data_IF_511770144870
#
_entry.id   IF_511770144870
#
_cell.length_a   1.000
_cell.length_b   1.000
_cell.length_c   1.000
_cell.angle_alpha   90.00
_cell.angle_beta   90.00
_cell.angle_gamma   90.00
#
_symmetry.space_group_name_H-M   'P 1'
#
loop_
_entity.id
_entity.type
_entity.pdbx_description
1 polymer ?
#
# COMPACT_ATOMS: atom_id res chain seq x y z
N UNK A 1 1.36 5.37 18.58
CA UNK A 1 0.83 6.28 17.56
C UNK A 1 1.79 7.78 17.85
N UNK A 2 1.32 8.57 18.58
CA UNK A 2 2.31 9.67 19.00
C UNK A 2 3.33 9.66 18.57
N UNK A 3 4.42 8.99 19.41
CA UNK A 3 5.87 8.73 18.60
C UNK A 3 6.12 8.70 17.44
N UNK A 4 5.59 8.04 17.04
CA UNK A 4 5.77 7.95 15.57
C UNK A 4 5.38 9.10 14.70
N UNK A 5 4.59 9.63 14.98
CA UNK A 5 4.18 11.58 14.57
C UNK A 5 5.44 12.30 14.67
N UNK A 6 5.20 12.30 15.99
CA UNK A 6 6.87 13.27 16.23
C UNK A 6 8.11 13.03 15.80
N UNK A 7 8.43 11.71 16.03
CA UNK A 7 9.98 11.42 15.45
C UNK A 7 9.86 11.57 13.91
N UNK A 8 8.88 11.20 13.67
CA UNK A 8 8.43 11.27 11.58
C UNK A 8 8.14 12.77 11.32
N UNK A 9 8.22 13.25 11.82
CA UNK A 9 7.91 15.00 11.88
C UNK A 9 9.40 15.77 11.78
N UNK A 10 10.38 14.95 12.82
CA UNK A 10 11.36 15.90 13.34
C UNK A 10 12.51 15.35 11.82
N UNK A 11 12.20 14.19 11.89
CA UNK A 11 12.84 13.73 10.33
C UNK A 11 12.72 14.00 9.09
N UNK A 12 10.83 14.09 9.07
CA UNK A 12 10.82 14.69 7.97
C UNK A 12 10.95 16.07 7.49
N UNK A 13 11.06 17.40 8.68
CA UNK A 13 12.07 18.27 8.57
C UNK A 13 13.06 18.24 8.52
N UNK A 14 13.99 16.99 8.89
CA UNK A 14 15.70 17.23 8.72
C UNK A 14 15.47 16.83 7.42
N UNK A 15 15.23 15.93 7.00
CA UNK A 15 15.37 15.21 4.99
C UNK A 15 14.76 16.56 4.15
N UNK A 16 14.19 17.19 4.48
CA UNK A 16 13.30 18.62 3.50
C UNK A 16 14.60 19.41 3.22
N UNK A 17 15.53 19.38 4.27
CA UNK A 17 17.15 20.40 3.75
C UNK A 17 17.96 19.99 3.96
N UNK A 18 18.13 18.57 4.34
CA UNK A 18 19.07 17.80 4.14
C UNK A 18 19.26 16.48 2.80
N UNK A 19 20.03 16.09 2.20
CA UNK A 19 20.83 16.83 1.44
C UNK A 19 20.30 18.12 0.75
N UNK A 20 21.64 19.08 0.56
CA UNK A 20 21.42 19.84 0.17
C UNK A 20 21.03 20.33 -1.42
N UNK A 21 20.32 21.02 -2.26
CA UNK A 21 20.16 20.95 -3.40
C UNK A 21 21.74 21.40 -4.84
N UNK A 22 22.52 21.10 -4.11
CA UNK A 22 23.43 21.70 -4.52
C UNK A 22 25.31 20.73 -4.90
N UNK A 23 24.16 19.29 -4.43
CA UNK A 23 24.92 17.95 -4.37
C UNK A 23 24.50 17.18 -5.41
N UNK A 24 26.22 16.16 -5.98
CA UNK A 24 26.09 15.66 -7.09
C UNK A 24 25.30 14.26 -6.52
N UNK A 25 24.49 13.48 -7.41
CA UNK A 25 23.85 12.59 -7.29
C UNK A 25 22.27 12.62 -5.98
N UNK A 26 21.94 13.72 -6.07
CA UNK A 26 20.92 14.25 -4.73
C UNK A 26 20.33 13.04 -4.33
N UNK A 27 19.38 13.07 -5.67
CA UNK A 27 18.48 11.41 -5.87
C UNK A 27 18.49 10.64 -5.16
N UNK A 28 19.53 10.38 -5.45
CA UNK A 28 20.33 8.98 -5.05
C UNK A 28 20.41 9.19 -3.33
N UNK A 29 20.98 10.23 -2.96
CA UNK A 29 20.99 10.18 -1.59
C UNK A 29 19.67 10.58 -0.99
N UNK A 30 18.98 11.08 -1.08
CA UNK A 30 18.00 11.52 -0.90
C UNK A 30 16.60 9.53 -0.54
N UNK A 31 17.05 9.33 -1.98
CA UNK A 31 16.30 7.99 -1.86
C UNK A 31 16.74 6.89 -0.34
N UNK A 32 18.06 6.99 -0.79
CA UNK A 32 19.25 6.46 0.36
C UNK A 32 18.35 6.45 2.03
N UNK A 33 18.51 7.77 2.18
CA UNK A 33 18.20 8.31 3.45
C UNK A 33 16.63 8.61 3.65
N UNK A 34 15.98 8.31 3.01
CA UNK A 34 14.35 7.79 3.15
C UNK A 34 14.45 6.30 3.51
N UNK A 35 15.33 5.26 2.43
CA UNK A 35 14.94 3.93 2.92
C UNK A 35 15.65 3.96 4.36
N UNK A 36 17.08 4.06 4.34
CA UNK A 36 17.83 3.99 5.63
C UNK A 36 17.18 4.43 6.71
N UNK A 37 16.59 6.18 6.85
CA UNK A 37 15.72 6.28 8.00
C UNK A 37 14.38 5.36 8.51
N UNK A 38 13.77 4.51 7.17
CA UNK A 38 12.66 3.77 7.31
C UNK A 38 13.15 2.64 8.19
N UNK A 39 14.07 2.17 7.29
CA UNK A 39 14.39 0.25 8.63
C UNK A 39 14.78 0.97 9.44
N UNK A 40 15.31 2.55 10.22
CA UNK A 40 16.01 2.20 11.38
C UNK A 40 14.66 2.39 12.17
N UNK A 41 13.70 3.50 11.42
CA UNK A 41 12.91 3.50 12.38
C UNK A 41 11.90 2.40 12.67
N UNK A 42 11.46 1.31 11.64
CA UNK A 42 11.07 0.34 11.91
C UNK A 42 11.28 -0.60 12.77
N UNK A 43 12.70 -1.04 12.74
CA UNK A 43 13.83 -1.84 13.88
C UNK A 43 13.52 -0.97 15.18
N UNK A 44 14.03 0.44 15.07
CA UNK A 44 13.94 1.05 16.41
C UNK A 44 12.64 0.95 17.38
N UNK A 45 11.68 0.64 16.30
CA UNK A 45 10.04 0.58 17.11
C UNK A 45 9.91 -0.48 17.40
N UNK A 46 10.33 -1.38 17.28
CA UNK A 46 10.30 -3.24 17.42
C UNK A 46 11.10 -2.90 18.58
N UNK A 47 12.60 -2.50 18.57
CA UNK A 47 13.14 -2.70 20.00
C UNK A 47 12.51 -2.18 20.90
N UNK A 48 12.64 -1.05 21.07
CA UNK A 48 11.92 -0.25 21.79
C UNK A 48 10.39 -0.73 23.03
N UNK A 49 9.61 -1.49 21.95
CA UNK A 49 8.36 -2.47 22.28
C UNK A 49 7.31 -1.25 21.83
N UNK A 50 6.93 -0.27 20.61
CA UNK A 50 6.37 0.34 20.20
C UNK A 50 6.07 -0.08 18.89
N UNK A 51 5.35 -1.59 18.90
CA UNK A 51 5.05 -1.97 17.48
C UNK A 51 3.98 -1.07 16.60
N UNK A 52 4.26 -0.65 15.23
CA UNK A 52 3.77 -0.04 14.46
C UNK A 52 4.29 1.44 14.40
N UNK A 53 4.41 2.13 15.57
CA UNK A 53 5.06 3.20 15.21
C UNK A 53 6.06 3.79 14.09
N UNK A 54 7.21 2.96 14.05
CA UNK A 54 7.78 2.99 12.75
C UNK A 54 7.43 3.03 11.39
N UNK A 55 6.28 2.26 11.25
CA UNK A 55 5.31 2.58 9.74
C UNK A 55 4.85 3.76 10.18
N UNK A 56 4.16 4.25 11.26
CA UNK A 56 3.57 5.53 10.62
C UNK A 56 4.43 7.10 10.52
N UNK A 57 5.83 6.47 11.70
CA UNK A 57 7.02 7.50 11.25
C UNK A 57 7.59 7.57 10.19
N UNK A 58 7.83 6.68 8.91
CA UNK A 58 8.46 6.19 7.98
C UNK A 58 6.97 6.89 6.98
N UNK A 59 5.80 6.88 7.19
CA UNK A 59 4.57 7.63 6.55
C UNK A 59 4.58 9.14 6.67
N UNK A 60 4.69 9.31 8.11
CA UNK A 60 4.91 11.61 8.17
C UNK A 60 6.35 11.69 7.83
N UNK A 61 7.52 10.96 7.75
CA UNK A 61 8.89 11.43 7.54
C UNK A 61 8.84 11.44 5.85
N UNK A 62 8.21 10.22 5.16
CA UNK A 62 8.43 10.61 3.67
C UNK A 62 7.28 11.82 2.84
N UNK A 63 5.86 11.95 3.79
CA UNK A 63 5.25 12.47 3.49
C UNK A 63 5.82 14.08 3.24
N UNK A 64 6.17 14.39 4.36
CA UNK A 64 7.01 15.65 4.77
C UNK A 64 8.07 16.08 3.75
N UNK A 65 8.82 15.27 3.67
CA UNK A 65 10.00 15.18 2.64
C UNK A 65 9.42 15.45 1.36
N UNK A 66 8.20 14.65 1.12
CA UNK A 66 7.96 14.99 -0.46
C UNK A 66 7.29 16.52 -1.09
N UNK A 67 7.04 17.29 0.61
CA UNK A 67 6.29 18.83 0.29
C UNK A 67 7.44 19.64 -0.41
N UNK A 68 8.51 19.46 -0.08
CA UNK A 68 9.88 19.96 -0.57
C UNK A 68 10.68 19.75 -1.12
N UNK A 69 10.00 18.85 -2.43
CA UNK A 69 10.54 18.05 -3.20
C UNK A 69 10.41 18.29 -4.50
N UNK A 70 9.30 18.79 -4.93
CA UNK A 70 8.30 18.90 -6.42
C UNK A 70 8.97 18.60 -7.56
N UNK A 71 10.30 18.95 -7.87
CA UNK A 71 11.06 18.95 -9.08
C UNK A 71 11.75 17.24 -8.69
N UNK A 72 12.24 16.80 -7.58
CA UNK A 72 13.05 15.73 -7.76
C UNK A 72 11.94 15.12 -7.19
N UNK A 73 10.69 14.88 -6.92
CA UNK A 73 10.02 13.58 -6.46
C UNK A 73 10.00 12.65 -6.95
N UNK A 74 9.23 12.63 -8.41
CA UNK A 74 9.31 11.77 -9.15
C UNK A 74 10.45 10.54 -9.63
N UNK A 75 11.83 11.52 -9.33
CA UNK A 75 12.90 10.73 -9.60
C UNK A 75 13.23 10.08 -8.66
N UNK A 76 13.24 10.20 -7.34
CA UNK A 76 13.38 9.71 -6.03
C UNK A 76 11.93 8.48 -6.18
N UNK A 77 10.90 8.87 -6.32
CA UNK A 77 9.75 7.42 -6.05
C UNK A 77 10.22 6.47 -7.21
N UNK A 78 11.11 6.70 -8.19
CA UNK A 78 11.44 5.73 -9.41
C UNK A 78 12.28 4.88 -8.18
N UNK A 79 13.69 5.50 -7.71
CA UNK A 79 14.24 4.40 -7.29
C UNK A 79 13.58 4.12 -6.10
N UNK A 80 12.80 4.11 -5.45
CA UNK A 80 11.80 3.57 -4.43
C UNK A 80 11.11 2.60 -4.60
N UNK A 81 10.32 2.70 -5.99
CA UNK A 81 9.78 1.89 -6.92
C UNK A 81 10.40 0.55 -7.21
N UNK A 82 11.45 0.72 -7.82
CA UNK A 82 12.78 -0.01 -8.28
C UNK A 82 13.34 -1.27 -6.69
N UNK A 83 13.29 -0.48 -5.87
CA UNK A 83 13.60 -1.53 -4.44
C UNK A 83 12.33 -2.06 -4.47
N UNK A 84 10.93 -1.60 -4.22
CA UNK A 84 9.85 -1.98 -3.88
C UNK A 84 9.77 -3.65 -5.12
N UNK A 85 10.01 -3.07 -6.21
CA UNK A 85 10.02 -4.42 -6.92
C UNK A 85 10.87 -5.51 -7.02
N UNK A 86 11.59 -5.41 -5.99
CA UNK A 86 12.95 -6.48 -5.45
C UNK A 86 12.38 -6.81 -4.31
N UNK A 87 11.67 -6.17 -3.25
CA UNK A 87 11.46 -7.03 -1.74
C UNK A 87 10.03 -7.18 -1.78
N UNK A 88 9.03 -6.95 -3.34
CA UNK A 88 7.45 -7.89 -2.78
C UNK A 88 7.48 -8.68 -3.18
N UNK A 89 8.39 -9.62 -4.55
CA UNK A 89 8.49 -11.11 -4.14
C UNK A 89 9.03 -11.74 -3.29
N UNK A 90 9.92 -11.35 -2.47
CA UNK A 90 10.57 -11.92 -1.28
C UNK A 90 9.57 -11.86 -0.07
N UNK A 91 9.08 -10.38 0.28
CA UNK A 91 7.95 -10.43 1.12
C UNK A 91 6.63 -11.81 0.52
N UNK A 92 6.30 -11.65 -0.63
CA UNK A 92 5.08 -12.76 -0.59
C UNK A 92 5.64 -13.89 -0.55
N UNK A 93 6.97 -14.30 -1.26
CA UNK A 93 7.63 -15.60 -0.91
C UNK A 93 7.79 -16.05 0.62
N UNK A 94 8.17 -15.03 1.10
CA UNK A 94 8.43 -15.70 2.45
C UNK A 94 6.95 -16.10 3.44
N UNK A 95 6.00 -14.99 3.16
CA UNK A 95 4.40 -15.64 3.77
C UNK A 95 4.13 -16.62 3.14
N UNK A 96 4.47 -16.96 1.98
CA UNK A 96 3.67 -18.20 1.42
C UNK A 96 4.89 -19.39 1.59
N UNK A 97 5.56 -19.49 2.26
CA UNK A 97 6.81 -20.37 3.09
C UNK A 97 6.33 -20.72 4.13
N UNK A 98 5.68 -19.87 4.60
CA UNK A 98 5.31 -19.65 6.26
C UNK A 98 4.21 -20.62 6.63
N UNK A 99 2.80 -20.35 5.51
CA UNK A 99 1.84 -21.21 5.12
C UNK A 99 2.32 -22.37 4.63
N UNK A 100 1.74 -24.01 5.77
CA UNK A 100 1.76 -24.81 5.29
C UNK A 100 0.66 -25.26 5.00
N UNK A 101 0.31 -26.08 3.85
CA UNK A 101 -0.60 -26.60 3.16
C UNK A 101 -1.39 -28.07 3.87
N UNK A 102 -0.35 -28.44 4.35
CA UNK A 102 -0.49 -29.62 5.33
C UNK A 102 -1.07 -29.49 6.60
N UNK A 103 -1.02 -28.35 7.34
CA UNK A 103 -1.99 -27.42 8.02
C UNK A 103 -3.14 -27.30 8.31
N UNK A 104 -3.88 -26.29 7.18
CA UNK A 104 -5.10 -25.88 7.34
C UNK A 104 -6.05 -27.27 7.32
N UNK A 105 -6.89 -26.80 7.78
CA UNK A 105 -8.35 -28.05 8.02
C UNK A 105 -9.47 -27.22 7.03
N UNK A 106 -9.96 -28.22 7.10
CA UNK A 106 -10.47 -27.91 5.34
C UNK A 106 -12.18 -27.38 5.75
N UNK A 107 -12.77 -27.54 6.83
CA UNK A 107 -13.40 -26.86 7.45
C UNK A 107 -13.60 -25.74 8.00
N UNK A 108 -12.13 -25.20 8.20
CA UNK A 108 -11.63 -23.69 8.43
C UNK A 108 -11.28 -22.82 7.37
N UNK A 109 -10.89 -23.28 6.62
CA UNK A 109 -10.73 -22.52 5.14
C UNK A 109 -11.82 -22.66 4.71
N UNK A 110 -12.65 -23.41 4.74
CA UNK A 110 -14.49 -23.17 4.25
C UNK A 110 -14.96 -21.93 4.74
N UNK A 111 -15.01 -21.85 6.13
CA UNK A 111 -15.46 -20.61 6.62
C UNK A 111 -14.88 -19.61 6.55
N UNK A 112 -13.55 -19.77 6.43
CA UNK A 112 -12.50 -18.28 5.85
C UNK A 112 -12.90 -17.62 4.73
N UNK A 113 -13.11 -18.37 3.96
CA UNK A 113 -13.89 -18.57 2.62
C UNK A 113 -15.40 -17.23 2.18
N UNK A 114 -15.99 -18.23 3.26
CA UNK A 114 -17.54 -18.01 3.22
C UNK A 114 -17.16 -16.20 4.07
N UNK A 115 -16.62 -16.13 5.23
CA UNK A 115 -16.87 -14.67 6.24
C UNK A 115 -15.76 -14.07 4.94
N UNK A 116 -14.71 -14.35 4.69
CA UNK A 116 -13.97 -13.03 3.23
C UNK A 116 -15.38 -12.97 1.77
N UNK A 117 -15.72 -13.58 1.68
CA UNK A 117 -16.85 -13.21 0.64
C UNK A 117 -18.07 -12.69 0.94
N UNK A 118 -18.58 -12.64 2.58
CA UNK A 118 -19.52 -11.67 2.90
C UNK A 118 -19.03 -10.21 3.62
N UNK A 119 -17.25 -10.35 3.65
CA UNK A 119 -16.76 -9.20 3.86
C UNK A 119 -16.15 -8.97 2.61
N UNK A 120 -16.04 -9.16 1.67
CA UNK A 120 -16.07 -8.04 0.27
C UNK A 120 -17.21 -8.09 -0.34
N UNK A 121 -18.11 -8.43 -0.26
CA UNK A 121 -19.80 -7.91 -0.51
C UNK A 121 -20.01 -6.69 0.17
N UNK A 122 -20.00 -7.19 1.36
CA UNK A 122 -20.14 -5.51 2.03
C UNK A 122 -19.24 -4.51 1.81
N UNK A 123 -18.06 -4.34 1.78
CA UNK A 123 -17.22 -3.58 1.08
C UNK A 123 -17.52 -2.97 -0.49
N UNK A 124 -17.43 -3.69 -1.15
CA UNK A 124 -17.94 -3.49 -2.71
C UNK A 124 -19.46 -2.56 -2.33
N UNK A 125 -20.32 -3.00 -1.83
CA UNK A 125 -21.71 -2.47 -1.24
C UNK A 125 -21.31 -0.89 -0.57
N UNK A 126 -20.69 -1.26 0.44
CA UNK A 126 -20.14 0.18 1.11
C UNK A 126 -19.50 1.20 0.33
N UNK A 127 -18.24 0.96 -0.68
CA UNK A 127 -17.24 1.81 -1.25
C UNK A 127 -18.40 2.47 -2.17
N UNK A 128 -19.63 1.24 -2.79
CA UNK A 128 -20.30 2.17 -3.99
C UNK A 128 -21.04 3.04 -3.57
N UNK A 129 -21.97 2.90 -1.94
CA UNK A 129 -22.85 3.85 -1.65
C UNK A 129 -21.68 5.30 -1.36
N UNK A 130 -20.89 4.73 -0.56
CA UNK A 130 -19.64 6.16 -0.74
C UNK A 130 -19.50 7.32 -1.70
N UNK A 131 -19.41 6.24 -2.75
CA UNK A 131 -19.04 7.04 -4.32
C UNK A 131 -20.19 7.56 -4.95
N UNK A 132 -21.49 7.27 -4.06
CA UNK A 132 -22.63 7.48 -4.94
C UNK A 132 -22.71 9.21 -4.78
N UNK A 133 -22.34 9.91 -3.83
CA UNK A 133 -21.98 11.40 -3.92
C UNK A 133 -21.37 11.73 -4.20
N UNK A 134 -20.16 11.15 -4.62
CA UNK A 134 -18.96 12.09 -5.13
C UNK A 134 -19.52 12.58 -6.12
N UNK A 135 -20.02 12.74 -7.55
CA UNK A 135 -20.47 12.85 -8.71
C UNK A 135 -20.13 12.39 -9.56
N UNK A 136 -19.69 10.86 -9.78
CA UNK A 136 -19.32 10.45 -10.73
C UNK A 136 -20.16 9.66 -11.30
N UNK A 137 -20.27 9.09 -12.65
CA UNK A 137 -21.04 8.82 -13.81
C UNK A 137 -20.85 6.88 -13.12
N UNK A 138 -22.33 6.50 -13.52
CA UNK A 138 -22.67 4.99 -12.45
C UNK A 138 -21.55 3.60 -13.11
N UNK A 139 -20.94 4.22 -14.51
CA UNK A 139 -19.75 3.25 -14.92
C UNK A 139 -19.06 3.24 -13.98
N UNK A 140 -17.89 4.41 -13.65
CA UNK A 140 -17.13 4.85 -12.83
C UNK A 140 -17.02 4.31 -11.01
N UNK A 141 -18.44 4.65 -10.76
CA UNK A 141 -18.66 4.28 -9.56
C UNK A 141 -18.53 2.63 -9.37
N UNK A 142 -18.92 1.87 -10.37
CA UNK A 142 -19.02 0.89 -10.28
C UNK A 142 -17.25 -0.19 -10.56
N UNK A 143 -16.55 0.78 -11.20
CA UNK A 143 -15.22 0.53 -11.51
C UNK A 143 -14.38 0.79 -10.29
N UNK A 144 -14.54 1.70 -9.46
CA UNK A 144 -13.87 2.47 -8.52
C UNK A 144 -14.39 1.49 -7.38
N UNK A 145 -15.40 1.00 -7.11
CA UNK A 145 -16.13 -0.10 -5.87
C UNK A 145 -15.64 -1.70 -6.32
N UNK A 146 -15.18 -2.29 -7.66
CA UNK A 146 -13.99 -3.05 -7.82
C UNK A 146 -12.62 -3.11 -7.69
N UNK A 147 -12.55 -1.71 -7.84
CA UNK A 147 -10.85 -1.40 -8.14
C UNK A 147 -10.36 -1.20 -6.32
N UNK A 148 -11.26 -1.19 -5.39
CA UNK A 148 -10.85 -1.13 -4.38
C UNK A 148 -10.86 -2.82 -3.20
N UNK A 149 -11.54 -3.82 -4.37
CA UNK A 149 -11.21 -4.99 -3.90
C UNK A 149 -9.35 -5.99 -3.57
N UNK A 150 -8.59 -6.04 -4.55
CA UNK A 150 -7.21 -5.72 -4.09
C UNK A 150 -6.76 -5.87 -2.91
N UNK A 151 -6.61 -6.96 -2.39
CA UNK A 151 -5.50 -6.54 -0.54
C UNK A 151 -4.57 -7.56 -1.14
N UNK A 152 -3.38 -6.99 -0.65
CA UNK A 152 -2.30 -7.85 -0.58
C UNK A 152 -1.09 -7.41 0.62
N UNK A 153 -0.64 -6.55 0.38
CA UNK A 153 0.88 -5.60 1.61
C UNK A 153 0.51 -6.08 2.61
N UNK A 154 -0.88 -5.42 3.01
CA UNK A 154 -0.32 -5.28 4.39
C UNK A 154 -1.55 -6.05 4.91
N UNK A 155 -2.10 -7.03 4.59
CA UNK A 155 -2.60 -8.49 5.14
C UNK A 155 -1.22 -8.81 5.39
N UNK A 156 -0.88 -9.43 4.18
CA UNK A 156 0.74 -10.35 4.85
C UNK A 156 1.32 -9.93 6.06
N UNK A 157 1.68 -8.48 5.85
CA UNK A 157 2.45 -7.88 6.84
C UNK A 157 1.34 -8.13 8.04
N UNK A 158 0.40 -7.65 8.32
CA UNK A 158 -0.11 -8.20 9.35
C UNK A 158 -0.48 -9.81 10.30
N UNK A 159 -0.94 -10.31 8.85
CA UNK A 159 -0.70 -11.45 9.37
C UNK A 159 0.00 -12.25 10.17
N UNK A 160 1.27 -12.05 9.17
CA UNK A 160 2.68 -12.65 10.14
C UNK A 160 3.35 -11.70 11.43
N UNK A 161 2.65 -10.76 11.53
CA UNK A 161 2.90 -9.95 12.70
C UNK A 161 2.12 -10.46 13.90
N UNK A 162 0.69 -11.10 13.71
CA UNK A 162 -0.18 -11.55 14.26
C UNK A 162 0.36 -12.90 14.79
N UNK A 163 0.99 -14.20 14.00
CA UNK A 163 1.24 -15.44 14.52
C UNK A 163 3.17 -15.00 15.44
N UNK A 164 3.89 -13.80 14.77
CA UNK A 164 4.55 -13.50 15.64
C UNK A 164 4.93 -12.93 17.15
N UNK A 165 3.70 -12.32 17.15
CA UNK A 165 3.04 -11.72 18.38
C UNK A 165 2.69 -12.90 19.46
N UNK A 166 1.91 -14.35 19.09
CA UNK A 166 0.74 -15.08 19.88
C UNK A 166 2.34 -16.32 19.90
N UNK A 167 3.32 -16.24 19.20
CA UNK A 167 4.57 -17.31 19.58
C UNK A 167 5.18 -16.81 20.37
N UNK A 168 5.43 -15.20 20.84
CA UNK A 168 6.43 -14.54 21.73
C UNK A 168 5.84 -14.97 23.30
N UNK A 169 4.70 -15.02 23.24
CA UNK A 169 3.54 -15.20 25.07
C UNK A 169 3.72 -16.62 25.04
N UNK A 170 4.42 -17.55 24.29
CA UNK A 170 4.28 -19.33 24.62
C UNK A 170 2.78 -20.01 24.44
N UNK A 171 1.67 -19.18 24.64
CA UNK A 171 0.28 -20.09 24.66
C UNK A 171 0.38 -21.07 23.09
N UNK A 172 -0.02 -21.99 23.44
CA UNK A 172 -0.09 -22.71 22.31
C UNK A 172 -1.66 -22.26 21.60
N UNK A 173 -2.59 -22.16 23.07
CA UNK A 173 -3.75 -21.63 22.12
C UNK A 173 -3.36 -20.17 21.34
N UNK A 174 -3.24 -19.11 22.16
CA UNK A 174 -2.67 -17.94 21.06
C UNK A 174 -1.82 -18.13 19.63
N UNK A 175 -1.12 -19.67 19.70
CA UNK A 175 -0.45 -19.65 18.53
C UNK A 175 -1.35 -20.33 17.34
N UNK A 176 -2.37 -21.26 17.91
CA UNK A 176 -3.10 -20.88 17.12
C UNK A 176 -3.99 -20.88 16.16
N UNK A 177 -4.44 -19.37 17.04
CA UNK A 177 -5.41 -18.29 16.57
C UNK A 177 -4.42 -17.34 15.99
N UNK A 178 -3.38 -17.41 15.90
CA UNK A 178 -2.06 -16.54 15.06
C UNK A 178 -2.17 -17.28 13.96
N UNK A 179 -2.35 -18.41 13.65
CA UNK A 179 -1.75 -19.11 12.85
C UNK A 179 -3.36 -19.11 11.66
N UNK A 180 -4.28 -19.32 12.68
CA UNK A 180 -5.77 -19.14 11.78
C UNK A 180 -5.47 -17.35 11.24
N UNK A 181 -5.08 -16.55 11.59
CA UNK A 181 -4.99 -14.80 11.12
C UNK A 181 -4.32 -15.16 9.65
N UNK A 182 -3.43 -15.71 10.02
CA UNK A 182 -2.15 -15.72 9.09
C UNK A 182 -2.66 -16.42 7.74
N UNK A 183 -3.57 -17.59 7.88
CA UNK A 183 -4.40 -18.09 7.04
C UNK A 183 -5.20 -17.14 6.46
N UNK A 184 -6.55 -16.81 7.10
CA UNK A 184 -7.24 -15.73 6.80
C UNK A 184 -6.43 -14.68 5.88
N UNK A 185 -5.67 -14.11 6.35
CA UNK A 185 -5.34 -13.02 5.66
C UNK A 185 -4.55 -14.05 4.18
N UNK A 186 -3.70 -14.80 4.41
CA UNK A 186 -2.77 -15.63 2.64
C UNK A 186 -4.39 -16.19 2.13
N UNK A 187 -5.13 -16.39 2.47
CA UNK A 187 -6.55 -16.72 1.25
C UNK A 187 -7.08 -15.37 1.00
N UNK A 188 -7.03 -14.41 1.57
CA UNK A 188 -7.35 -13.10 1.09
C UNK A 188 -6.81 -12.20 -0.08
N UNK A 189 -5.27 -12.81 0.20
CA UNK A 189 -4.79 -12.49 -0.76
C UNK A 189 -4.61 -12.86 -2.17
N UNK A 190 -4.79 -14.54 -2.02
CA UNK A 190 -4.64 -15.52 -3.28
C UNK A 190 -6.31 -14.99 -3.93
N UNK A 191 -7.38 -14.95 -3.24
CA UNK A 191 -8.43 -14.92 -3.83
C UNK A 191 -8.27 -13.73 -4.37
N UNK A 192 -8.36 -12.13 -3.59
CA UNK A 192 -8.54 -10.90 -3.99
C UNK A 192 -7.48 -9.74 -4.85
N UNK A 193 -6.30 -10.63 -4.83
CA UNK A 193 -5.22 -9.94 -5.82
C UNK A 193 -5.22 -9.73 -7.14
N UNK A 194 -5.25 -11.29 -7.03
CA UNK A 194 -5.34 -11.94 -8.71
C UNK A 194 -6.74 -11.62 -9.58
N UNK A 195 -7.88 -11.86 -9.16
CA UNK A 195 -9.20 -11.19 -8.97
C UNK A 195 -9.80 -9.65 -9.56
N UNK A 196 -9.14 -9.01 -8.50
CA UNK A 196 -8.82 -7.88 -8.80
C UNK A 196 -8.03 -7.38 -9.78
N UNK A 197 -6.90 -7.39 -9.77
CA UNK A 197 -5.90 -7.24 -10.87
C UNK A 197 -6.61 -7.09 -11.97
N UNK A 198 -7.26 -8.56 -12.49
CA UNK A 198 -8.23 -9.30 -13.51
C UNK A 198 -9.04 -8.13 -13.78
N UNK A 199 -10.25 -7.89 -12.78
CA UNK A 199 -11.23 -6.99 -12.94
C UNK A 199 -10.52 -5.55 -12.97
N UNK A 200 -10.04 -4.86 -12.66
CA UNK A 200 -9.36 -3.06 -13.32
C UNK A 200 -8.86 -3.47 -14.60
N UNK A 201 -7.78 -4.70 -15.42
CA UNK A 201 -7.52 -4.84 -16.32
C UNK A 201 -8.56 -5.03 -17.03
N UNK A 202 -10.00 -5.80 -17.10
CA UNK A 202 -11.08 -5.25 -17.99
C UNK A 202 -12.20 -4.48 -18.07
N UNK A 203 -12.30 -3.43 -17.12
CA UNK A 203 -13.40 -3.25 -16.48
C UNK A 203 -12.58 -1.68 -16.80
N UNK A 204 -11.60 -0.84 -16.27
CA UNK A 204 -10.66 -0.06 -16.68
C UNK A 204 -10.92 -0.20 -18.02
N UNK A 205 -10.67 0.48 -19.19
CA UNK A 205 -11.00 0.05 -20.60
C UNK A 205 -12.06 0.26 -21.37
N UNK A 206 -13.21 -0.26 -20.16
CA UNK A 206 -14.75 -0.34 -20.32
C UNK A 206 -15.45 0.57 -19.89
N UNK A 207 -14.99 1.18 -18.43
CA UNK A 207 -16.08 1.90 -18.26
C UNK A 207 -15.24 3.17 -17.30
N UNK A 208 -14.14 3.22 -17.41
CA UNK A 208 -13.44 4.84 -17.49
C UNK A 208 -13.57 5.52 -18.64
N UNK A 209 -14.04 6.61 -18.31
CA UNK A 209 -13.86 7.15 -19.87
C UNK A 209 -12.34 8.00 -20.22
N UNK A 210 -11.63 7.58 -20.92
CA UNK A 210 -11.03 8.74 -21.39
C UNK A 210 -10.72 10.39 -21.25
N UNK A 211 -9.85 11.12 -21.05
CA UNK A 211 -9.52 12.69 -20.35
C UNK A 211 -9.53 12.65 -22.08
N UNK A 212 -10.47 13.56 -23.00
CA UNK A 212 -10.77 13.66 -24.17
C UNK A 212 -10.37 15.33 -24.33
N UNK A 213 -9.85 15.98 -22.92
CA UNK A 213 -9.91 17.27 -22.77
C UNK A 213 -8.47 18.21 -22.90
N UNK A 214 -7.69 17.59 -22.92
CA UNK A 214 -6.08 18.09 -23.01
C UNK A 214 -5.86 18.76 -24.34
N UNK A 215 -6.16 17.68 -25.80
CA UNK A 215 -5.70 18.26 -26.93
C UNK A 215 -6.46 19.61 -27.25
N UNK A 216 -7.87 19.51 -27.18
CA UNK A 216 -8.36 20.93 -27.76
C UNK A 216 -8.31 21.94 -27.19
N UNK A 217 -7.68 22.27 -26.18
CA UNK A 217 -6.92 23.73 -25.62
C UNK A 217 -5.73 23.76 -25.83
N UNK A 218 -5.08 22.92 -26.37
CA UNK A 218 -3.79 22.77 -27.28
C UNK A 218 -4.01 23.58 -28.92
N UNK A 219 -4.40 23.11 -29.38
CA UNK A 219 -5.33 22.83 -31.05
C UNK A 219 -5.35 24.81 -31.23
N UNK A 220 -6.68 24.78 -30.05
CA UNK A 220 -6.94 26.43 -30.06
C UNK A 220 -6.29 27.30 -29.93
N UNK A 221 -4.87 26.91 -28.66
CA UNK A 221 -4.00 28.12 -28.74
C UNK A 221 -2.63 28.45 -29.59
N UNK A 222 -2.80 26.90 -30.04
CA UNK A 222 -2.45 26.72 -31.40
C UNK A 222 -2.86 27.78 -32.72
N UNK A 223 -3.72 27.51 -33.31
CA UNK A 223 -4.47 28.46 -34.17
C UNK A 223 -4.62 29.81 -33.55
N UNK A 224 -4.55 30.10 -32.30
CA UNK A 224 -5.14 31.85 -32.78
C UNK A 224 -3.74 32.21 -32.33
N UNK A 225 -2.26 31.44 -32.17
CA UNK A 225 -0.99 32.09 -32.29
C UNK A 225 -0.50 32.39 -33.81
N UNK A 226 -1.21 31.32 -34.57
CA UNK A 226 -1.11 31.79 -36.23
C UNK A 226 -1.46 32.91 -36.74
N UNK A 227 -2.59 33.12 -36.09
CA UNK A 227 -3.56 34.75 -36.75
C UNK A 227 -3.12 35.97 -36.08
N UNK A 228 -2.16 35.71 -35.55
CA UNK A 228 -1.36 37.33 -35.38
C UNK A 228 -0.07 37.16 -35.79
#
# INVERSE_FOLDING_TARGET
MVIGVAVGSLLGFFIQYFPSSGQDKLVWKRAFLVLGLSVLAVFSSVYFGFPGSGGLCTLVMSFLAGLRWAGEKTEVEKIIAGAWYIFQPLLFGLIGAEVSIASLRPETVGLCVAILGIAVLIRILTTFLMVCFAGFNIKEKIFISFAWLPKATVQAAIGSVALDTARSHGEKQLEEYGMDVLTVAFLSIIITAPTGSLLIGLLGPRLLQKAEHQNKGEEVQEETSIQV
#
